data_IF_209533033114
#
_entry.id   IF_209533033114
#
_cell.length_a   1.000
_cell.length_b   1.000
_cell.length_c   1.000
_cell.angle_alpha   90.00
_cell.angle_beta   90.00
_cell.angle_gamma   90.00
#
_symmetry.space_group_name_H-M   'P 1'
#
loop_
_entity.id
_entity.type
_entity.pdbx_description
1 polymer ?
#
# COMPACT_ATOMS: atom_id res chain seq x y z
N UNK A 1 9.94 9.48 -25.69
CA UNK A 1 8.47 9.48 -25.44
C UNK A 1 7.84 10.33 -24.00
N UNK A 2 6.84 10.83 -24.16
CA UNK A 2 6.18 11.88 -23.07
C UNK A 2 5.34 10.30 -22.53
N UNK A 3 5.08 10.72 -21.34
CA UNK A 3 4.40 9.66 -19.79
C UNK A 3 3.79 11.09 -19.11
N UNK A 4 2.58 10.22 -18.94
CA UNK A 4 1.71 11.10 -18.47
C UNK A 4 1.26 10.22 -17.09
N UNK A 5 2.07 10.50 -15.42
CA UNK A 5 1.60 9.58 -14.55
C UNK A 5 0.61 10.10 -13.73
N UNK A 6 -0.57 9.28 -13.29
CA UNK A 6 -1.36 9.79 -12.22
C UNK A 6 -1.51 9.38 -11.35
N UNK A 7 -0.66 9.20 -9.71
CA UNK A 7 -0.95 8.99 -8.68
C UNK A 7 -1.39 9.12 -7.44
N UNK A 8 -2.26 9.20 -6.55
CA UNK A 8 -3.44 9.97 -6.08
C UNK A 8 -3.20 9.94 -4.40
N UNK A 9 -1.97 9.10 -3.77
CA UNK A 9 -1.76 9.28 -2.63
C UNK A 9 -0.09 9.07 -2.32
N UNK A 10 0.14 9.33 -1.44
CA UNK A 10 2.15 9.38 -1.08
C UNK A 10 2.58 8.01 -1.21
N UNK A 11 1.88 6.78 -1.11
CA UNK A 11 2.15 5.68 -1.68
C UNK A 11 2.50 5.42 -3.07
N UNK A 12 1.66 5.97 -3.87
CA UNK A 12 1.51 5.90 -5.34
C UNK A 12 2.75 7.25 -6.04
N UNK A 13 2.59 8.07 -5.25
CA UNK A 13 3.95 8.99 -5.61
C UNK A 13 5.30 8.22 -5.17
N UNK A 14 5.69 7.52 -4.76
CA UNK A 14 6.64 6.54 -4.51
C UNK A 14 6.83 6.02 -5.26
N UNK A 15 5.50 4.80 -5.64
CA UNK A 15 5.86 4.11 -6.58
C UNK A 15 6.12 4.31 -7.84
N UNK A 16 5.33 5.19 -8.33
CA UNK A 16 5.38 6.41 -9.48
C UNK A 16 6.96 6.72 -9.75
N UNK A 17 7.43 7.22 -9.18
CA UNK A 17 8.58 7.71 -9.11
C UNK A 17 10.16 7.06 -9.38
N UNK A 18 9.79 5.74 -8.74
CA UNK A 18 10.83 4.44 -9.25
C UNK A 18 10.89 4.61 -10.05
N UNK A 19 9.14 3.96 -11.07
CA UNK A 19 9.00 3.45 -12.02
C UNK A 19 9.58 4.85 -13.17
N UNK A 20 9.16 5.70 -12.75
CA UNK A 20 10.38 7.01 -13.49
C UNK A 20 11.25 6.58 -14.11
N UNK A 21 12.35 6.81 -12.64
CA UNK A 21 13.57 6.45 -12.76
C UNK A 21 13.94 5.63 -13.61
N UNK A 22 13.17 4.26 -13.97
CA UNK A 22 13.70 2.96 -14.54
C UNK A 22 13.06 3.22 -15.67
N UNK A 23 12.20 3.82 -16.32
CA UNK A 23 11.74 4.15 -17.74
C UNK A 23 12.96 5.31 -18.43
N UNK A 24 13.38 5.99 -17.21
CA UNK A 24 14.65 6.88 -17.69
C UNK A 24 15.83 6.43 -18.51
N UNK A 25 16.03 5.14 -17.62
CA UNK A 25 17.22 4.14 -17.94
C UNK A 25 16.82 3.61 -19.17
N UNK A 26 15.66 3.01 -19.77
CA UNK A 26 15.47 2.75 -20.76
C UNK A 26 15.22 3.69 -22.03
N UNK A 27 14.58 4.92 -21.33
CA UNK A 27 14.05 6.03 -22.77
C UNK A 27 14.76 7.58 -22.04
N UNK A 28 16.41 7.58 -22.02
CA UNK A 28 16.91 8.52 -22.05
C UNK A 28 16.38 9.76 -22.44
N UNK A 29 15.56 9.76 -23.26
CA UNK A 29 14.56 11.19 -23.63
C UNK A 29 12.79 11.70 -23.16
N UNK A 30 12.88 10.63 -22.32
CA UNK A 30 11.50 10.26 -21.65
C UNK A 30 11.11 11.84 -20.75
N UNK A 31 10.05 12.34 -21.03
CA UNK A 31 9.40 13.34 -20.81
C UNK A 31 8.51 12.86 -19.92
N UNK A 32 7.84 13.55 -18.61
CA UNK A 32 7.28 13.32 -17.60
C UNK A 32 6.28 14.09 -17.26
N UNK A 33 5.08 14.42 -17.28
CA UNK A 33 3.59 14.94 -17.09
C UNK A 33 3.10 14.34 -15.49
N UNK A 34 3.01 14.93 -14.80
CA UNK A 34 2.43 14.50 -13.40
C UNK A 34 1.57 14.87 -12.92
N UNK A 35 0.84 14.02 -12.24
CA UNK A 35 -0.25 14.16 -11.12
C UNK A 35 0.26 13.78 -9.86
N UNK A 36 0.78 14.05 -8.77
CA UNK A 36 1.66 12.87 -7.78
C UNK A 36 1.61 14.13 -6.80
N UNK A 37 3.18 13.83 -6.50
CA UNK A 37 4.10 14.67 -5.17
C UNK A 37 5.49 14.74 -4.84
N UNK A 38 6.05 15.16 -4.49
CA UNK A 38 7.77 15.45 -4.28
C UNK A 38 8.43 14.83 -4.95
N UNK A 39 8.12 13.40 -4.86
CA UNK A 39 9.32 12.44 -5.16
C UNK A 39 9.07 12.03 -6.84
N UNK A 40 7.77 12.44 -7.26
CA UNK A 40 7.73 12.16 -8.69
C UNK A 40 8.45 13.72 -9.18
N UNK A 41 8.70 14.89 -8.50
CA UNK A 41 9.10 15.76 -8.82
C UNK A 41 10.30 15.72 -9.34
N UNK A 42 10.74 15.23 -7.81
CA UNK A 42 12.34 14.82 -8.06
C UNK A 42 12.99 13.98 -8.82
N UNK A 43 11.78 12.99 -9.48
CA UNK A 43 12.46 11.83 -10.43
C UNK A 43 12.77 12.66 -11.59
N UNK A 44 11.74 14.24 -11.93
CA UNK A 44 12.45 14.76 -13.16
C UNK A 44 10.70 14.86 -13.76
N UNK A 45 9.63 14.35 -12.97
CA UNK A 45 8.25 15.30 -13.74
C UNK A 45 7.73 16.49 -13.38
N UNK A 46 7.42 17.10 -14.36
CA UNK A 46 6.20 18.31 -14.30
C UNK A 46 4.95 18.13 -13.83
N UNK A 47 5.10 18.51 -12.90
CA UNK A 47 3.80 17.99 -11.30
C UNK A 47 3.19 19.53 -11.91
N UNK A 48 2.11 18.44 -12.29
CA UNK A 48 0.68 19.77 -12.84
C UNK A 48 0.00 20.31 -11.64
N UNK A 49 -0.48 19.27 -10.83
CA UNK A 49 -0.95 18.92 -9.06
C UNK A 49 -0.47 17.92 -8.74
N UNK A 50 -0.59 18.74 -7.18
CA UNK A 50 -0.34 17.74 -6.18
C UNK A 50 -1.19 16.65 -5.60
N UNK A 51 -1.01 15.42 -5.11
CA UNK A 51 -1.56 14.71 -4.89
C UNK A 51 -3.33 15.29 -3.63
N UNK A 52 -2.01 15.72 -3.09
CA UNK A 52 -2.69 16.19 -1.56
C UNK A 52 -4.00 16.99 -1.36
N UNK A 53 -3.74 18.16 -2.82
CA UNK A 53 -5.24 18.80 -3.45
C UNK A 53 -6.01 18.02 -4.09
N UNK A 54 -5.93 16.44 -4.36
CA UNK A 54 -6.39 15.56 -5.38
C UNK A 54 -6.85 14.38 -4.40
N UNK A 55 -6.85 14.76 -3.14
CA UNK A 55 -7.32 12.87 -2.39
C UNK A 55 -8.34 13.73 -1.69
N UNK A 56 -9.43 13.21 -1.65
CA UNK A 56 -10.70 13.23 -1.04
C UNK A 56 -11.17 11.74 -0.80
N UNK A 57 -10.79 10.58 0.60
CA UNK A 57 -11.15 9.32 0.68
C UNK A 57 -12.30 9.40 2.27
N UNK A 58 -13.11 8.66 1.48
CA UNK A 58 -14.43 8.27 2.64
C UNK A 58 -15.63 8.74 1.67
N UNK A 59 -17.05 8.19 1.76
CA UNK A 59 -18.44 8.77 1.41
C UNK A 59 -18.43 10.25 1.57
N UNK A 60 -18.47 10.77 2.88
CA UNK A 60 -19.06 12.02 3.23
C UNK A 60 -17.89 12.77 2.65
N UNK A 61 -16.18 12.99 2.59
CA UNK A 61 -15.84 13.83 2.65
C UNK A 61 -15.43 13.95 0.70
N UNK A 62 -15.80 12.77 -0.05
CA UNK A 62 -16.58 12.60 -1.54
C UNK A 62 -17.28 13.52 -1.56
N UNK A 63 -18.64 13.31 -0.77
CA UNK A 63 -19.94 14.41 -1.38
C UNK A 63 -19.43 15.69 -0.94
N UNK A 64 -18.85 15.91 0.09
CA UNK A 64 -18.53 17.65 0.13
C UNK A 64 -17.94 18.20 -1.07
N UNK A 65 -16.95 17.51 -1.32
CA UNK A 65 -15.46 18.24 -2.21
C UNK A 65 -15.64 17.40 -3.74
N UNK A 66 -17.24 17.08 -4.21
CA UNK A 66 -17.72 16.61 -5.25
C UNK A 66 -17.17 17.59 -6.69
N UNK A 67 -17.43 19.14 -6.44
CA UNK A 67 -16.88 20.52 -7.24
C UNK A 67 -15.96 20.14 -7.77
N UNK A 68 -15.15 20.23 -6.07
CA UNK A 68 -13.32 19.90 -6.80
C UNK A 68 -12.43 19.03 -7.34
N UNK A 69 -13.37 17.77 -6.75
CA UNK A 69 -13.29 16.54 -7.83
C UNK A 69 -13.52 16.74 -9.93
N UNK A 70 -14.46 17.23 -9.57
CA UNK A 70 -15.31 17.52 -10.95
C UNK A 70 -14.22 18.51 -11.53
N UNK A 71 -13.78 19.34 -11.12
CA UNK A 71 -12.63 20.31 -11.56
C UNK A 71 -11.41 19.87 -11.58
N UNK A 72 -10.56 19.14 -11.18
CA UNK A 72 -9.39 18.32 -11.32
C UNK A 72 -9.49 17.23 -11.74
N UNK A 73 -10.84 16.62 -12.34
CA UNK A 73 -10.99 15.87 -13.39
C UNK A 73 -10.81 16.48 -14.86
N UNK A 74 -11.96 17.70 -15.19
CA UNK A 74 -11.55 18.54 -16.31
C UNK A 74 -10.14 19.08 -16.49
N UNK A 75 -9.47 19.35 -15.63
CA UNK A 75 -8.65 20.29 -15.75
C UNK A 75 -7.23 19.04 -15.96
N UNK A 76 -7.48 17.79 -15.55
CA UNK A 76 -6.47 16.71 -15.99
C UNK A 76 -6.94 16.07 -17.26
N UNK A 77 -8.16 16.05 -17.84
CA UNK A 77 -8.68 15.63 -19.11
C UNK A 77 -7.76 16.76 -20.43
N UNK A 78 -8.07 18.33 -19.99
CA UNK A 78 -7.84 18.91 -20.92
C UNK A 78 -5.88 19.16 -20.91
N UNK A 79 -5.32 18.35 -20.10
CA UNK A 79 -4.04 18.29 -19.88
C UNK A 79 -3.38 17.49 -20.52
N UNK A 80 -4.18 16.41 -20.44
CA UNK A 80 -3.77 15.58 -21.33
C UNK A 80 -3.87 15.21 -23.01
N UNK A 81 -5.28 16.24 -23.20
CA UNK A 81 -5.28 16.49 -24.50
C UNK A 81 -4.24 17.52 -25.00
N UNK A 82 -4.19 18.51 -24.40
CA UNK A 82 -2.80 19.64 -25.25
C UNK A 82 -1.40 19.14 -25.00
N UNK A 83 -1.14 18.34 -23.69
CA UNK A 83 0.07 17.97 -24.05
C UNK A 83 0.38 17.15 -25.10
N UNK A 84 -0.66 16.02 -25.61
CA UNK A 84 -0.54 14.89 -25.96
C UNK A 84 0.60 13.68 -26.09
N UNK A 85 0.47 12.97 -24.78
CA UNK A 85 1.46 11.84 -24.31
C UNK A 85 1.25 11.11 -25.17
N UNK A 86 2.65 9.92 -25.35
CA UNK A 86 2.52 8.95 -26.13
C UNK A 86 2.10 7.62 -25.38
N UNK A 87 1.84 7.76 -23.21
CA UNK A 87 0.85 7.14 -22.41
C UNK A 87 0.45 7.53 -21.20
N UNK A 88 -0.46 7.08 -21.07
CA UNK A 88 -0.80 7.74 -19.73
C UNK A 88 -1.06 6.37 -18.76
N UNK A 89 -0.15 6.71 -17.72
CA UNK A 89 0.20 5.51 -16.79
C UNK A 89 -0.73 6.18 -15.52
N UNK A 90 -1.61 5.10 -15.24
CA UNK A 90 -2.17 5.09 -14.08
C UNK A 90 -1.78 4.21 -12.54
N UNK A 91 -1.72 5.12 -11.59
CA UNK A 91 -1.08 4.28 -10.04
C UNK A 91 -2.67 3.86 -9.06
N UNK A 92 -2.60 2.87 -8.87
CA UNK A 92 -3.35 2.44 -8.06
C UNK A 92 -4.67 3.36 -8.11
N UNK A 93 -4.95 4.42 -6.84
CA UNK A 93 -6.75 5.10 -7.09
C UNK A 93 -7.54 5.30 -8.10
N UNK A 94 -8.10 3.95 -8.05
CA UNK A 94 -9.30 3.58 -8.69
C UNK A 94 -10.30 4.27 -9.37
N UNK A 95 -10.91 4.91 -8.58
CA UNK A 95 -12.02 5.86 -8.68
C UNK A 95 -11.97 7.09 -9.37
N UNK A 96 -10.60 7.92 -9.39
CA UNK A 96 -10.53 8.67 -10.17
C UNK A 96 -9.48 8.20 -11.84
N UNK A 97 -8.91 6.95 -11.39
CA UNK A 97 -7.97 6.48 -12.67
C UNK A 97 -8.99 6.05 -13.53
N UNK A 98 -9.72 4.83 -13.31
CA UNK A 98 -10.40 4.56 -14.23
C UNK A 98 -11.64 5.29 -15.18
N UNK A 99 -11.98 6.96 -14.62
CA UNK A 99 -12.76 8.00 -14.91
C UNK A 99 -12.14 8.36 -16.07
N UNK A 100 -10.40 8.49 -15.97
CA UNK A 100 -9.43 8.55 -17.31
C UNK A 100 -8.96 8.07 -17.70
N UNK A 101 -9.11 6.56 -17.56
CA UNK A 101 -8.99 5.59 -18.81
C UNK A 101 -10.00 5.78 -19.74
N UNK A 102 -11.14 5.62 -19.46
CA UNK A 102 -12.54 5.82 -19.91
C UNK A 102 -12.62 6.78 -20.80
N UNK A 103 -12.16 8.55 -20.26
CA UNK A 103 -11.86 9.61 -20.95
C UNK A 103 -10.77 9.36 -22.12
N UNK A 104 -9.60 8.91 -22.00
CA UNK A 104 -8.76 8.59 -23.05
C UNK A 104 -9.39 7.97 -24.41
N UNK A 105 -9.97 6.50 -23.84
CA UNK A 105 -10.47 5.30 -24.72
C UNK A 105 -11.36 6.66 -25.56
N UNK A 106 -12.93 6.88 -24.75
CA UNK A 106 -13.91 7.55 -25.67
C UNK A 106 -13.80 8.31 -26.03
N UNK A 107 -12.76 9.23 -26.11
CA UNK A 107 -12.25 10.80 -26.49
C UNK A 107 -11.36 10.72 -27.65
N UNK A 108 -10.05 10.30 -26.65
CA UNK A 108 -9.26 10.32 -27.37
C UNK A 108 -8.67 9.84 -28.75
N UNK A 109 -9.09 8.13 -28.35
CA UNK A 109 -9.01 6.58 -28.83
C UNK A 109 -10.02 6.87 -30.42
N UNK A 110 -11.18 7.31 -30.04
CA UNK A 110 -12.26 6.89 -30.73
C UNK A 110 -12.26 8.76 -31.95
N UNK A 111 -11.47 9.55 -31.88
CA UNK A 111 -11.16 10.79 -32.35
C UNK A 111 -10.57 10.56 -33.07
N UNK A 112 -9.25 10.22 -33.27
CA UNK A 112 -8.02 10.03 -33.60
C UNK A 112 -8.08 9.83 -35.08
N UNK A 113 -8.35 10.26 -36.16
CA UNK A 113 -8.22 10.57 -37.83
C UNK A 113 -6.73 10.33 -38.24
N UNK A 114 -5.56 10.79 -37.50
CA UNK A 114 -4.35 11.53 -38.00
C UNK A 114 -3.09 11.08 -36.71
N UNK A 115 -3.76 10.66 -35.70
CA UNK A 115 -2.54 10.94 -34.36
C UNK A 115 -3.12 9.33 -33.44
N UNK A 116 -1.68 9.11 -33.72
CA UNK A 116 -1.57 7.44 -32.96
C UNK A 116 -2.14 8.04 -30.90
N UNK A 117 -3.17 7.43 -31.14
CA UNK A 117 -3.70 7.81 -29.63
C UNK A 117 -3.25 6.94 -28.00
N UNK A 118 -2.87 8.20 -27.36
CA UNK A 118 -2.38 7.54 -26.06
C UNK A 118 -2.38 6.37 -25.82
N UNK A 119 -1.75 5.66 -25.11
CA UNK A 119 -1.94 4.03 -24.25
C UNK A 119 -2.25 4.31 -23.19
N UNK A 120 -2.85 3.29 -22.70
CA UNK A 120 -3.55 3.41 -20.89
C UNK A 120 -2.98 2.07 -20.38
N UNK A 121 -2.05 2.47 -19.74
CA UNK A 121 -0.55 1.69 -19.06
C UNK A 121 -1.76 1.39 -17.59
N UNK A 122 -1.74 0.32 -16.36
CA UNK A 122 -2.11 0.91 -15.13
C UNK A 122 -1.27 0.26 -14.65
N UNK A 123 -0.22 0.53 -13.70
CA UNK A 123 0.62 0.18 -12.61
C UNK A 123 -0.23 -0.03 -11.19
N UNK A 124 -0.10 -0.88 -10.56
CA UNK A 124 -0.53 -1.23 -9.50
C UNK A 124 -1.90 -1.51 -9.56
N UNK A 125 -2.37 -2.64 -10.07
CA UNK A 125 -4.05 -3.13 -10.00
C UNK A 125 -4.90 -2.33 -9.31
N UNK A 126 -5.91 -2.33 -10.24
CA UNK A 126 -7.22 -2.26 -8.96
C UNK A 126 -7.28 -3.46 -7.97
N UNK A 127 -7.58 -3.25 -6.56
CA UNK A 127 -8.03 -3.98 -5.87
C UNK A 127 -9.29 -4.41 -6.00
N UNK A 128 -10.05 -5.04 -7.52
CA UNK A 128 -11.14 -5.77 -7.41
C UNK A 128 -11.52 -6.79 -7.33
N UNK A 129 -10.88 -7.86 -6.90
CA UNK A 129 -10.49 -8.68 -6.35
C UNK A 129 -11.49 -8.91 -5.02
N UNK A 130 -11.11 -7.77 -4.33
CA UNK A 130 -11.47 -7.48 -2.70
C UNK A 130 -13.24 -7.17 -2.89
N UNK A 131 -13.29 -6.33 -3.65
CA UNK A 131 -14.65 -5.74 -3.71
C UNK A 131 -15.01 -4.72 -5.10
N UNK A 132 -15.98 -4.87 -5.52
CA UNK A 132 -16.53 -3.88 -6.61
C UNK A 132 -15.74 -4.67 -8.33
N UNK A 133 -16.11 -5.74 -8.25
CA UNK A 133 -15.58 -7.10 -9.18
C UNK A 133 -16.08 -6.26 -10.57
N UNK A 134 -17.02 -5.98 -10.46
CA UNK A 134 -18.11 -5.44 -11.39
C UNK A 134 -16.89 -4.54 -12.97
N UNK A 135 -15.93 -3.42 -11.82
CA UNK A 135 -15.27 -3.27 -12.46
C UNK A 135 -14.51 -3.27 -13.55
N UNK A 136 -14.40 -4.64 -13.73
CA UNK A 136 -13.35 -5.83 -14.47
C UNK A 136 -14.29 -5.44 -16.17
N UNK A 137 -15.30 -4.87 -16.18
CA UNK A 137 -15.74 -4.45 -17.26
C UNK A 137 -15.11 -3.20 -17.83
N UNK A 138 -14.67 -2.33 -17.39
CA UNK A 138 -14.11 -1.05 -17.38
C UNK A 138 -12.75 -1.22 -17.87
N UNK A 139 -11.75 -2.18 -16.86
CA UNK A 139 -10.71 -2.39 -16.90
C UNK A 139 -10.61 -2.85 -18.72
N UNK A 140 -11.52 -3.71 -18.70
CA UNK A 140 -11.55 -4.94 -19.71
C UNK A 140 -11.56 -3.78 -21.52
N UNK A 141 -12.18 -2.58 -21.18
CA UNK A 141 -12.33 -1.47 -22.28
C UNK A 141 -11.76 -0.50 -22.72
N UNK A 142 -11.18 -0.01 -21.11
CA UNK A 142 -10.51 0.91 -21.08
C UNK A 142 -9.00 1.15 -20.99
N UNK A 143 -8.68 0.23 -20.55
CA UNK A 143 -6.84 0.07 -20.30
C UNK A 143 -6.13 -1.35 -20.99
N UNK A 144 -5.33 -0.59 -21.86
CA UNK A 144 -4.42 -1.40 -22.76
C UNK A 144 -3.21 -2.61 -22.24
N UNK A 145 -2.74 -2.51 -21.19
CA UNK A 145 -2.05 -2.88 -20.22
C UNK A 145 -2.28 -2.84 -18.53
N UNK A 146 -2.18 -3.83 -18.10
CA UNK A 146 -2.29 -3.87 -16.49
C UNK A 146 -1.09 -4.97 -15.99
N UNK A 147 -0.62 -4.02 -15.31
CA UNK A 147 0.57 -4.30 -14.33
C UNK A 147 0.25 -4.79 -12.85
N UNK A 148 0.40 -5.45 -12.65
CA UNK A 148 -0.09 -6.70 -11.30
C UNK A 148 1.34 -6.46 -10.21
N UNK A 149 1.18 -6.59 -8.90
CA UNK A 149 1.91 -6.10 -7.72
C UNK A 149 2.23 -7.21 -6.98
N UNK A 150 0.82 -8.35 -7.08
CA UNK A 150 -0.24 -9.15 -6.62
C UNK A 150 -0.02 -10.36 -7.03
N UNK A 151 1.19 -11.70 -6.80
CA UNK A 151 1.14 -13.07 -7.37
C UNK A 151 -0.35 -13.14 -8.21
N UNK A 152 -1.21 -13.50 -6.91
CA UNK A 152 -2.31 -14.04 -6.89
C UNK A 152 -3.68 -13.11 -7.73
N UNK A 153 -3.33 -12.06 -8.66
CA UNK A 153 -3.98 -11.24 -9.16
C UNK A 153 -4.56 -12.12 -10.22
N UNK A 154 -2.97 -12.85 -10.85
CA UNK A 154 -3.14 -13.52 -12.00
C UNK A 154 -4.11 -14.46 -12.11
N UNK A 155 -4.12 -14.95 -10.88
CA UNK A 155 -5.07 -15.92 -10.95
C UNK A 155 -6.91 -15.52 -11.20
N UNK A 156 -6.98 -14.50 -10.55
CA UNK A 156 -7.82 -13.63 -10.31
C UNK A 156 -8.65 -13.04 -11.98
N UNK A 157 -7.34 -12.36 -12.67
CA UNK A 157 -7.28 -11.86 -13.88
C UNK A 157 -7.22 -12.70 -14.80
N UNK A 158 -6.48 -13.25 -15.06
CA UNK A 158 -6.21 -14.42 -16.42
C UNK A 158 -7.20 -15.56 -16.02
N UNK A 159 -7.23 -16.50 -14.87
CA UNK A 159 -7.93 -17.62 -14.31
C UNK A 159 -9.64 -17.39 -14.30
N UNK A 160 -9.89 -16.30 -13.63
CA UNK A 160 -11.41 -16.02 -13.35
C UNK A 160 -11.75 -15.47 -14.62
N UNK A 161 -11.05 -14.17 -15.25
CA UNK A 161 -11.70 -13.05 -15.96
C UNK A 161 -11.45 -13.39 -17.58
N UNK A 162 -10.28 -14.22 -17.71
CA UNK A 162 -9.85 -14.54 -18.85
C UNK A 162 -9.37 -12.99 -19.54
N UNK A 163 -8.91 -11.77 -19.07
CA UNK A 163 -8.09 -10.56 -19.11
C UNK A 163 -6.68 -11.12 -18.91
N UNK A 164 -5.25 -10.50 -19.71
CA UNK A 164 -4.14 -10.67 -19.84
C UNK A 164 -3.77 -9.88 -18.81
N UNK A 165 -3.08 -10.13 -17.27
CA UNK A 165 -1.98 -9.48 -16.87
C UNK A 165 -0.43 -9.56 -16.73
N UNK A 166 0.23 -8.27 -16.48
CA UNK A 166 1.28 -8.30 -16.31
C UNK A 166 1.98 -8.85 -14.88
N UNK A 167 2.12 -9.42 -13.80
CA UNK A 167 3.23 -9.51 -12.83
C UNK A 167 4.40 -9.03 -13.03
N UNK A 168 4.41 -7.81 -12.31
CA UNK A 168 5.61 -7.42 -12.70
C UNK A 168 7.00 -7.54 -11.01
N UNK A 169 6.62 -8.19 -10.15
CA UNK A 169 7.14 -8.07 -8.80
C UNK A 169 6.49 -6.78 -7.95
N UNK A 170 6.93 -7.07 -6.94
CA UNK A 170 6.17 -6.14 -5.75
C UNK A 170 7.40 -5.18 -4.92
N UNK A 171 6.59 -3.28 -5.38
CA UNK A 171 8.01 -2.56 -5.46
C UNK A 171 7.87 -2.50 -3.50
N UNK A 172 7.12 -2.93 -2.51
CA UNK A 172 6.88 -3.10 -1.22
C UNK A 172 7.97 -3.99 -0.51
N UNK A 173 8.29 -4.88 -1.47
CA UNK A 173 9.37 -6.17 -1.50
C UNK A 173 10.70 -5.78 -1.68
N UNK A 174 10.85 -4.91 -2.64
CA UNK A 174 12.16 -3.91 -3.59
C UNK A 174 12.27 -2.93 -1.80
N UNK A 175 11.25 -2.38 -1.71
CA UNK A 175 11.53 -0.91 -0.77
C UNK A 175 12.36 -1.72 0.57
N UNK A 176 11.83 -2.83 1.21
CA UNK A 176 11.97 -3.66 2.17
C UNK A 176 13.69 -4.05 1.89
N UNK A 177 13.93 -4.70 0.91
CA UNK A 177 15.19 -5.30 0.59
C UNK A 177 16.28 -4.32 0.16
N UNK A 178 15.78 -3.02 -0.28
CA UNK A 178 17.02 -1.97 -0.58
C UNK A 178 17.56 -1.13 0.62
N UNK A 179 16.28 -1.21 1.96
CA UNK A 179 16.30 -1.00 3.18
C UNK A 179 17.44 -1.76 3.60
N UNK A 180 17.15 -3.52 3.83
CA UNK A 180 17.73 -4.14 5.12
C UNK A 180 19.14 -4.14 4.30
N UNK A 181 19.41 -3.88 2.91
CA UNK A 181 21.06 -4.03 2.27
C UNK A 181 22.01 -3.19 3.05
N UNK A 182 20.97 -1.44 3.00
CA UNK A 182 21.39 -0.17 3.95
C UNK A 182 21.84 -0.23 5.46
N UNK A 183 20.67 -1.13 6.34
CA UNK A 183 20.49 -1.23 7.30
C UNK A 183 21.50 -1.55 7.89
N UNK A 184 23.08 -2.71 7.88
CA UNK A 184 24.03 -3.43 8.17
C UNK A 184 24.72 -2.24 8.62
N UNK A 185 24.63 -0.46 8.49
CA UNK A 185 25.77 0.02 8.74
C UNK A 185 25.29 0.98 9.96
N UNK A 186 24.26 1.14 10.33
CA UNK A 186 24.39 2.28 11.57
C UNK A 186 22.74 1.18 12.61
N UNK A 187 22.34 0.32 12.91
CA UNK A 187 21.36 -0.11 13.95
C UNK A 187 21.54 0.33 15.27
N UNK A 188 23.09 0.22 15.95
CA UNK A 188 23.13 1.02 17.16
C UNK A 188 22.81 2.05 17.64
N UNK A 189 22.99 3.18 16.23
CA UNK A 189 22.43 4.53 16.31
C UNK A 189 20.79 4.55 16.41
N UNK A 190 19.82 3.87 16.19
CA UNK A 190 18.43 3.73 16.33
C UNK A 190 17.85 3.64 17.47
N UNK A 191 18.40 2.31 18.25
CA UNK A 191 18.09 2.61 20.01
C UNK A 191 18.11 3.40 20.61
N UNK A 192 19.82 4.12 20.49
CA UNK A 192 20.29 5.54 21.17
C UNK A 192 19.45 6.73 20.70
N UNK A 193 19.22 7.06 19.70
CA UNK A 193 18.59 8.43 19.60
C UNK A 193 17.18 8.15 19.45
N UNK A 194 16.63 6.88 20.12
CA UNK A 194 15.40 7.36 20.26
C UNK A 194 15.48 6.18 21.76
N UNK A 195 16.06 6.89 22.59
CA UNK A 195 16.07 6.67 24.24
C UNK A 195 15.44 5.14 24.51
N UNK A 196 15.47 4.46 23.91
CA UNK A 196 15.13 2.80 23.86
C UNK A 196 16.24 1.65 24.23
N UNK A 197 15.70 0.74 25.03
CA UNK A 197 16.56 0.26 25.92
C UNK A 197 17.26 -1.20 24.52
N UNK A 198 18.54 -1.49 24.69
CA UNK A 198 19.34 -2.07 23.88
C UNK A 198 19.27 -3.48 24.41
N UNK A 199 18.46 -3.66 26.07
CA UNK A 199 18.70 -5.17 26.32
C UNK A 199 16.86 -5.71 26.14
N UNK A 200 15.99 -5.22 26.32
CA UNK A 200 14.19 -5.16 26.29
C UNK A 200 14.15 -5.32 24.69
N UNK A 201 13.43 -6.99 24.53
CA UNK A 201 12.98 -7.18 23.07
C UNK A 201 11.62 -5.94 22.94
N UNK A 202 11.71 -5.06 21.31
CA UNK A 202 10.88 -4.27 20.97
C UNK A 202 9.55 -5.30 20.54
N UNK A 203 7.97 -4.80 21.05
CA UNK A 203 6.82 -5.06 20.97
C UNK A 203 6.34 -3.71 19.84
N UNK A 204 6.84 -4.21 18.15
CA UNK A 204 6.08 -2.87 17.46
C UNK A 204 4.61 -2.56 17.43
N UNK A 205 4.01 -1.10 17.20
CA UNK A 205 2.31 -0.87 17.19
C UNK A 205 2.23 -0.34 15.96
N UNK A 206 1.73 -0.83 14.62
CA UNK A 206 1.39 -0.28 13.42
C UNK A 206 -0.14 0.33 13.53
N UNK A 207 -0.84 0.73 14.36
CA UNK A 207 -1.96 1.19 14.26
C UNK A 207 -2.74 1.53 13.41
N UNK A 208 -2.52 1.94 12.22
CA UNK A 208 -3.04 2.51 10.98
C UNK A 208 -2.17 3.84 10.44
N UNK A 209 -2.84 4.47 9.37
CA UNK A 209 -2.10 5.74 8.82
C UNK A 209 -3.56 6.76 8.76
N UNK A 210 -4.82 6.41 9.21
CA UNK A 210 -5.39 7.81 9.50
C UNK A 210 -6.12 7.70 10.93
N UNK A 211 -6.64 8.89 11.25
CA UNK A 211 -6.80 9.35 12.76
C UNK A 211 -7.91 8.12 13.10
N UNK A 212 -8.39 7.73 12.12
CA UNK A 212 -10.22 6.78 12.93
C UNK A 212 -9.24 5.54 13.03
N UNK A 213 -8.64 4.88 12.09
CA UNK A 213 -8.21 3.53 12.73
C UNK A 213 -7.18 3.83 13.63
N UNK A 214 -6.52 4.76 14.17
CA UNK A 214 -5.73 4.60 15.04
C UNK A 214 -6.50 4.55 16.29
N UNK A 215 -7.79 5.48 16.05
CA UNK A 215 -8.70 5.34 17.79
C UNK A 215 -9.50 4.56 17.53
N UNK A 216 -9.39 3.64 16.75
CA UNK A 216 -10.37 2.78 16.94
C UNK A 216 -9.42 0.66 17.45
N UNK A 217 -7.93 1.21 16.63
CA UNK A 217 -7.20 -0.11 17.07
C UNK A 217 -6.57 0.23 17.83
N UNK A 218 -5.55 1.58 18.22
CA UNK A 218 -4.11 1.67 19.36
C UNK A 218 -5.10 1.06 20.91
N UNK A 219 -5.97 1.69 21.34
CA UNK A 219 -6.67 1.59 22.69
C UNK A 219 -6.44 0.07 23.22
N UNK A 220 -6.66 -1.03 22.64
CA UNK A 220 -6.89 -2.00 22.64
C UNK A 220 -5.15 -2.51 22.50
N UNK A 221 -4.65 -2.37 21.28
CA UNK A 221 -3.61 -3.19 21.23
C UNK A 221 -2.54 -2.44 22.67
N UNK A 222 -2.91 -1.50 23.14
CA UNK A 222 -1.70 -0.80 24.16
C UNK A 222 -2.19 -1.66 25.30
N UNK A 223 -3.86 -1.75 25.68
CA UNK A 223 -4.15 -2.39 26.88
C UNK A 223 -3.49 -4.29 26.71
N UNK A 224 -3.84 -4.64 25.76
CA UNK A 224 -3.29 -6.10 25.60
C UNK A 224 -1.40 -6.36 25.76
N UNK A 225 -1.10 -5.30 25.50
CA UNK A 225 0.49 -4.80 25.78
C UNK A 225 1.15 -4.73 26.99
N UNK A 226 -0.26 -4.39 27.76
CA UNK A 226 0.14 -3.64 29.43
C UNK A 226 0.89 -4.48 29.94
N UNK A 227 0.27 -5.85 29.96
CA UNK A 227 1.57 -7.03 31.23
C UNK A 227 2.48 -7.45 30.18
N UNK A 228 2.86 -6.85 29.29
CA UNK A 228 4.47 -7.58 29.01
C UNK A 228 5.56 -6.35 29.07
N UNK A 229 4.70 -5.12 29.69
CA UNK A 229 5.96 -3.78 29.52
C UNK A 229 7.31 -3.76 30.48
N UNK A 230 7.09 -4.57 31.66
CA UNK A 230 7.88 -4.79 32.23
C UNK A 230 9.37 -5.86 31.70
N UNK A 231 8.53 -6.54 30.70
CA UNK A 231 10.04 -7.59 29.72
C UNK A 231 10.04 -7.04 28.15
N UNK A 232 9.28 -6.77 27.50
CA UNK A 232 9.34 -5.71 26.53
C UNK A 232 8.63 -4.58 26.23
N UNK A 233 9.90 -3.54 25.48
CA UNK A 233 9.28 -2.23 25.29
C UNK A 233 7.99 -1.68 24.23
N UNK A 234 7.11 -1.21 24.49
CA UNK A 234 6.16 -1.25 23.45
C UNK A 234 6.27 0.22 22.64
N UNK A 235 6.87 0.13 20.98
CA UNK A 235 6.58 1.22 20.44
C UNK A 235 5.71 1.03 19.45
N UNK A 236 5.52 2.68 19.38
CA UNK A 236 4.15 2.73 18.37
C UNK A 236 5.06 3.31 17.09
N UNK A 237 4.74 2.93 16.04
CA UNK A 237 5.15 3.56 14.88
C UNK A 237 4.12 4.90 14.59
N UNK A 238 4.87 6.29 14.43
CA UNK A 238 4.03 7.57 13.82
C UNK A 238 3.35 7.43 12.84
N UNK A 239 2.32 7.92 12.26
CA UNK A 239 1.80 7.79 10.98
C UNK A 239 2.21 9.28 9.96
N UNK A 240 2.20 8.93 9.07
CA UNK A 240 2.71 10.89 8.16
C UNK A 240 1.21 11.20 8.06
N UNK A 241 1.67 12.47 8.70
CA UNK A 241 0.64 13.58 8.78
C UNK A 241 0.12 13.49 9.68
N UNK A 242 0.25 13.00 10.85
CA UNK A 242 -0.58 12.45 12.20
C UNK A 242 0.57 12.84 13.34
N UNK A 243 -0.03 14.22 13.78
CA UNK A 243 0.53 14.62 14.97
C UNK A 243 1.21 14.13 16.17
N UNK A 244 2.25 14.23 16.98
CA UNK A 244 2.87 13.18 18.06
C UNK A 244 1.52 13.48 19.31
N UNK A 245 1.07 15.00 19.21
CA UNK A 245 -0.35 14.69 20.70
C UNK A 245 -0.98 14.20 20.24
N UNK A 246 -1.48 13.93 18.64
CA UNK A 246 -3.06 12.77 18.68
C UNK A 246 -2.34 11.49 19.22
N UNK A 247 -1.44 10.85 19.44
CA UNK A 247 -1.40 9.54 20.17
C UNK A 247 -0.99 9.56 21.77
N UNK A 248 -1.03 11.28 22.08
CA UNK A 248 -0.83 11.10 23.83
C UNK A 248 -1.87 11.27 24.33
N UNK A 249 -3.14 11.27 23.68
CA UNK A 249 -4.51 11.27 24.43
C UNK A 249 -4.73 9.38 24.77
N UNK A 250 -4.35 8.43 23.99
CA UNK A 250 -3.92 6.97 24.60
C UNK A 250 -2.82 6.33 24.78
N UNK A 251 -2.05 7.10 24.96
CA UNK A 251 -0.66 6.45 25.83
C UNK A 251 -0.47 7.10 26.90
N UNK A 252 -1.64 7.20 27.92
CA UNK A 252 -1.58 7.85 28.73
C UNK A 252 -1.91 6.94 29.73
N UNK A 253 -1.04 6.68 31.42
CA UNK A 253 -1.00 5.76 32.01
C UNK A 253 -0.31 4.09 31.19
N UNK A 254 0.11 4.03 30.24
CA UNK A 254 0.53 2.60 29.51
C UNK A 254 2.58 3.52 29.06
N UNK A 255 3.12 2.53 29.20
CA UNK A 255 4.27 2.67 29.37
C UNK A 255 4.77 1.84 27.75
N UNK A 256 4.33 3.02 27.15
CA UNK A 256 4.45 2.85 25.32
C UNK A 256 5.40 4.38 24.85
N UNK A 257 5.80 3.98 23.34
CA UNK A 257 6.88 5.15 23.09
C UNK A 257 6.51 5.48 21.69
N UNK A 258 5.94 6.56 21.23
CA UNK A 258 5.21 7.05 19.66
C UNK A 258 7.15 7.29 19.22
N UNK A 259 7.31 6.84 18.12
CA UNK A 259 8.15 6.92 17.19
C UNK A 259 7.67 8.22 16.41
N UNK A 260 8.47 9.09 15.80
CA UNK A 260 8.22 10.13 14.56
C UNK A 260 7.50 9.22 13.31
N UNK A 261 7.05 10.11 12.78
CA UNK A 261 6.95 8.94 11.14
C UNK A 261 8.17 9.18 10.27
N UNK A 262 8.04 8.08 9.97
CA UNK A 262 9.60 7.71 8.80
C UNK A 262 10.03 6.38 9.66
N UNK A 263 10.01 6.65 10.77
CA UNK A 263 10.90 5.08 11.81
C UNK A 263 10.50 3.79 11.62
N UNK A 264 9.43 3.66 10.71
CA UNK A 264 8.79 2.45 10.57
C UNK A 264 9.50 1.30 10.30
N UNK A 265 10.19 1.47 8.89
CA UNK A 265 11.41 0.57 8.88
C UNK A 265 12.36 -0.05 9.83
N UNK A 266 12.57 1.22 10.39
CA UNK A 266 14.27 0.84 11.69
C UNK A 266 12.87 0.26 12.88
N UNK A 267 12.25 0.50 13.14
CA UNK A 267 11.28 0.00 14.35
C UNK A 267 11.42 -1.35 14.15
N UNK A 268 10.51 -1.49 12.87
CA UNK A 268 10.14 -2.99 12.16
C UNK A 268 11.86 -4.13 12.06
N UNK A 269 12.55 -3.43 11.76
CA UNK A 269 14.28 -3.90 11.70
C UNK A 269 14.64 -4.45 13.04
N UNK A 270 14.03 -3.83 14.24
CA UNK A 270 14.65 -4.06 15.29
C UNK A 270 13.44 -4.99 16.31
N UNK A 271 12.38 -4.77 15.56
CA UNK A 271 10.93 -5.26 16.69
C UNK A 271 11.13 -6.84 16.79
N UNK A 272 10.92 -7.08 17.74
CA UNK A 272 10.70 -9.16 18.30
C UNK A 272 9.43 -9.26 17.55
N UNK A 273 8.21 -8.77 18.08
CA UNK A 273 6.89 -8.92 17.47
C UNK A 273 6.47 -7.59 17.19
N UNK A 274 4.89 -8.10 16.57
CA UNK A 274 4.23 -6.74 16.31
C UNK A 274 3.06 -6.67 16.45
N UNK A 275 1.78 -5.76 16.64
CA UNK A 275 0.42 -5.97 16.23
C UNK A 275 0.21 -4.49 15.56
N UNK A 276 -0.49 -5.59 14.29
CA UNK A 276 -0.51 -4.23 13.02
C UNK A 276 -1.95 -4.02 12.48
N UNK A 277 -2.36 -3.17 11.93
CA UNK A 277 -3.48 -2.83 11.27
C UNK A 277 -3.69 -2.94 9.90
N UNK A 278 -4.31 -3.97 9.49
CA UNK A 278 -4.62 -4.69 7.94
C UNK A 278 -4.35 -3.31 6.81
N UNK A 279 -3.36 -4.00 5.87
CA UNK A 279 -2.99 -2.90 4.87
C UNK A 279 -1.48 -3.11 4.57
N UNK A 280 -0.80 -2.51 4.14
CA UNK A 280 0.59 -2.83 3.13
C UNK A 280 1.60 -3.13 4.35
N UNK A 281 1.44 -2.41 5.70
CA UNK A 281 1.82 -2.54 6.52
C UNK A 281 2.17 -4.07 7.33
N UNK A 282 1.20 -4.93 6.60
CA UNK A 282 1.44 -6.53 7.09
C UNK A 282 2.21 -7.35 6.35
N UNK A 283 2.20 -6.82 5.01
CA UNK A 283 3.37 -7.08 4.30
C UNK A 283 4.75 -6.89 4.45
N UNK A 284 4.75 -5.52 4.79
CA UNK A 284 6.13 -4.99 5.51
C UNK A 284 6.67 -5.43 6.89
N UNK A 285 5.95 -6.30 7.82
CA UNK A 285 6.03 -6.73 8.91
C UNK A 285 6.84 -8.02 8.81
N UNK A 286 6.33 -8.66 7.79
CA UNK A 286 6.28 -10.11 7.13
C UNK A 286 7.96 -10.47 6.38
N UNK A 287 7.81 -9.29 5.56
CA UNK A 287 9.00 -9.14 4.68
C UNK A 287 10.12 -8.66 5.82
N UNK A 288 9.91 -7.65 6.97
CA UNK A 288 11.17 -7.68 7.80
C UNK A 288 11.32 -9.08 8.73
N UNK A 289 10.66 -10.15 8.69
CA UNK A 289 10.77 -11.17 9.48
C UNK A 289 10.07 -10.98 10.92
N UNK A 290 9.26 -10.25 10.85
CA UNK A 290 8.40 -9.93 12.58
C UNK A 290 7.63 -10.36 12.30
N UNK A 291 7.10 -11.42 13.78
CA UNK A 291 5.85 -12.28 14.17
C UNK A 291 5.16 -11.16 14.62
N UNK A 292 4.01 -11.27 13.51
CA UNK A 292 2.80 -10.16 14.14
C UNK A 292 1.06 -10.41 13.68
N UNK A 293 0.49 -10.11 15.11
CA UNK A 293 -0.95 -9.88 14.74
C UNK A 293 -1.87 -9.29 14.16
N UNK A 294 -2.55 -9.19 13.40
CA UNK A 294 -3.13 -8.46 12.48
C UNK A 294 -4.56 -8.04 13.26
N UNK A 295 -4.41 -7.00 13.84
CA UNK A 295 -6.33 -6.06 14.33
C UNK A 295 -6.15 -5.52 13.38
N UNK A 296 -8.06 -5.05 13.43
CA UNK A 296 -8.69 -4.51 12.63
C UNK A 296 -9.96 -4.21 13.07
N UNK A 297 -10.09 -3.08 13.77
CA UNK A 297 -11.50 -2.59 14.66
C UNK A 297 -12.13 -1.97 13.53
N UNK A 298 -13.62 -1.63 13.75
CA UNK A 298 -14.48 -1.49 12.94
C UNK A 298 -15.75 -0.52 13.71
N UNK A 299 -15.78 0.64 13.62
CA UNK A 299 -17.34 1.15 14.14
C UNK A 299 -18.39 0.49 14.72
N UNK A 300 -18.79 -0.17 13.47
CA UNK A 300 -19.90 -1.00 13.96
C UNK A 300 -19.59 -2.74 13.81
N UNK A 301 -19.30 -3.61 14.72
CA UNK A 301 -18.68 -4.91 14.91
C UNK A 301 -19.26 -5.80 14.21
N UNK A 302 -20.73 -5.79 14.66
CA UNK A 302 -21.49 -6.46 14.23
C UNK A 302 -22.68 -6.47 13.09
N UNK A 303 -22.78 -5.22 12.77
CA UNK A 303 -23.21 -4.86 11.41
C UNK A 303 -22.11 -5.31 10.22
N UNK A 304 -20.65 -5.24 10.41
CA UNK A 304 -19.97 -5.46 9.15
C UNK A 304 -19.58 -6.95 9.52
N UNK A 305 -19.44 -7.62 10.71
CA UNK A 305 -19.49 -8.67 10.66
C UNK A 305 -20.51 -9.72 9.74
N UNK A 306 -22.01 -9.09 9.36
CA UNK A 306 -22.90 -9.73 8.88
C UNK A 306 -22.34 -9.14 7.54
N UNK A 307 -22.35 -7.80 7.15
CA UNK A 307 -22.02 -7.28 5.61
C UNK A 307 -20.66 -7.87 5.13
N UNK A 308 -19.60 -8.12 5.54
CA UNK A 308 -18.25 -8.40 5.65
C UNK A 308 -18.63 -9.97 4.06
N UNK A 309 -19.26 -10.86 4.56
CA UNK A 309 -19.30 -12.03 3.36
C UNK A 309 -20.34 -10.97 2.26
N UNK A 310 -21.06 -10.17 2.54
CA UNK A 310 -21.76 -9.88 1.33
C UNK A 310 -20.91 -8.72 0.19
N UNK A 311 -19.71 -7.86 1.45
CA UNK A 311 -18.89 -6.74 0.78
C UNK A 311 -17.44 -7.52 0.19
N UNK A 312 -17.26 -7.85 1.03
CA UNK A 312 -16.00 -8.95 0.97
C UNK A 312 -15.37 -9.92 0.21
N UNK A 313 -15.37 -10.66 -0.56
CA UNK A 313 -15.12 -11.60 -1.53
C UNK A 313 -14.12 -11.87 -1.17
N UNK A 314 -13.23 -12.15 -0.33
CA UNK A 314 -11.85 -12.30 0.47
C UNK A 314 -12.32 -13.31 1.43
N UNK A 315 -11.33 -14.47 1.60
CA UNK A 315 -10.90 -15.61 2.88
C UNK A 315 -10.40 -14.32 3.70
N UNK A 316 -9.63 -13.61 2.77
CA UNK A 316 -7.93 -13.33 4.36
C UNK A 316 -8.29 -11.54 4.13
N UNK A 317 -7.43 -10.98 5.15
CA UNK A 317 -7.70 -9.11 4.62
C UNK A 317 -6.45 -8.61 4.72
N UNK A 318 -5.28 -9.29 5.41
CA UNK A 318 -3.94 -9.02 5.22
C UNK A 318 -3.21 -9.37 4.14
N UNK A 319 -2.62 -9.12 3.26
CA UNK A 319 -1.86 -9.37 2.40
C UNK A 319 -0.61 -10.75 2.45
N UNK A 320 -0.32 -10.73 3.65
CA UNK A 320 0.35 -11.85 4.11
C UNK A 320 -0.46 -13.44 3.85
N UNK A 321 -1.64 -13.38 4.23
CA UNK A 321 -2.66 -14.88 4.10
C UNK A 321 -3.08 -14.39 2.46
N UNK A 322 -3.32 -13.33 2.30
CA UNK A 322 -3.86 -13.72 0.69
C UNK A 322 -3.13 -13.99 -0.29
N UNK A 323 -1.49 -13.73 -0.27
CA UNK A 323 -0.56 -14.06 -1.16
C UNK A 323 -0.40 -15.68 -0.84
N UNK A 324 -0.20 -16.26 0.52
CA UNK A 324 -0.18 -17.70 1.01
C UNK A 324 -1.29 -18.35 0.55
N UNK A 325 -2.70 -17.69 0.51
CA UNK A 325 -3.70 -18.35 0.36
C UNK A 325 -4.65 -19.19 1.30
N UNK A 326 -3.34 -18.86 2.68
CA UNK A 326 -3.63 -19.50 3.77
C UNK A 326 -3.31 -18.53 5.23
N UNK A 327 -3.79 -19.12 6.14
CA UNK A 327 -3.61 -18.70 7.49
C UNK A 327 -1.99 -18.68 7.81
N UNK A 328 -1.54 -17.59 7.87
CA UNK A 328 0.15 -17.50 7.93
C UNK A 328 0.08 -16.63 9.82
N UNK A 329 -0.74 -15.64 9.51
CA UNK A 329 -0.31 -14.50 10.62
C UNK A 329 -2.29 -14.63 11.08
N UNK A 330 -2.72 -14.78 12.78
CA UNK A 330 -3.76 -14.49 12.93
C UNK A 330 -4.48 -13.16 12.90
N UNK A 331 -5.68 -13.11 12.12
CA UNK A 331 -6.58 -11.73 11.80
C UNK A 331 -7.60 -11.87 13.08
N UNK A 332 -7.14 -10.62 13.35
CA UNK A 332 -8.34 -10.28 14.66
C UNK A 332 -8.97 -9.26 13.94
N UNK A 333 -10.19 -9.58 13.60
CA UNK A 333 -11.25 -8.53 12.72
C UNK A 333 -13.01 -8.21 13.38
N UNK A 334 -12.95 -7.02 13.69
CA UNK A 334 -14.57 -6.64 14.15
C UNK A 334 -14.77 -7.22 15.31
N UNK A 335 -15.67 -7.95 15.97
CA UNK A 335 -16.24 -8.61 16.79
C UNK A 335 -14.86 -9.59 17.16
N UNK A 336 -13.97 -9.72 16.65
CA UNK A 336 -12.94 -10.94 17.30
C UNK A 336 -11.79 -10.45 17.86
N UNK A 337 -11.56 -8.76 17.28
CA UNK A 337 -10.83 -8.11 17.89
C UNK A 337 -11.03 -7.56 19.67
N UNK A 338 -10.67 -8.19 20.59
CA UNK A 338 -10.75 -8.30 21.95
C UNK A 338 -9.36 -7.93 22.05
N UNK A 339 -8.88 -7.07 23.38
CA UNK A 339 -7.84 -7.08 24.37
C UNK A 339 -7.55 -8.55 24.54
N UNK A 340 -8.45 -9.80 25.55
CA UNK A 340 -8.05 -10.75 25.20
C UNK A 340 -7.58 -11.95 24.21
N UNK A 341 -8.72 -11.29 23.32
CA UNK A 341 -7.32 -12.04 21.44
C UNK A 341 -6.26 -11.78 21.60
N UNK A 342 -5.78 -10.46 21.24
CA UNK A 342 -4.76 -9.99 20.62
C UNK A 342 -3.45 -10.29 21.82
N UNK A 343 -3.88 -10.61 23.01
CA UNK A 343 -3.20 -10.80 24.00
C UNK A 343 -2.36 -12.76 24.27
N UNK A 344 -3.81 -13.32 23.82
CA UNK A 344 -3.15 -14.17 23.42
C UNK A 344 -2.39 -15.03 22.00
N UNK A 345 -2.80 -14.23 21.07
CA UNK A 345 -1.88 -14.53 20.14
C UNK A 345 -0.90 -13.49 20.03
N UNK A 346 -0.27 -12.73 20.56
CA UNK A 346 0.59 -11.87 20.63
C UNK A 346 1.47 -12.67 21.69
N UNK A 347 0.77 -13.74 22.75
CA UNK A 347 2.14 -14.17 23.73
C UNK A 347 2.15 -15.55 22.97
N UNK A 348 1.42 -16.17 21.91
CA UNK A 348 2.01 -17.40 21.89
C UNK A 348 2.93 -17.14 20.23
N UNK A 349 3.31 -15.49 19.84
CA UNK A 349 3.86 -15.21 18.44
C UNK A 349 5.44 -15.17 19.07
N UNK A 350 5.41 -14.65 21.01
CA UNK A 350 6.36 -14.11 21.27
C UNK A 350 7.86 -15.21 21.33
N UNK A 351 7.49 -16.13 21.39
CA UNK A 351 8.23 -17.69 21.56
C UNK A 351 7.86 -18.86 21.25
N UNK A 352 8.32 -20.07 20.92
CA UNK A 352 7.96 -21.34 20.39
C UNK A 352 7.28 -21.53 19.08
N UNK A 353 6.75 -22.74 18.93
CA UNK A 353 6.17 -23.20 17.78
C UNK A 353 5.70 -22.21 16.39
N UNK A 354 4.42 -21.28 17.48
CA UNK A 354 3.94 -20.72 16.57
C UNK A 354 4.95 -19.63 16.05
N UNK A 355 5.34 -18.88 16.60
CA UNK A 355 6.73 -17.79 16.18
C UNK A 355 7.72 -18.46 14.48
N UNK A 356 8.05 -19.81 15.06
CA UNK A 356 8.66 -20.48 14.01
C UNK A 356 7.22 -21.24 12.78
N UNK A 357 6.26 -21.77 12.86
CA UNK A 357 5.65 -21.58 12.20
C UNK A 357 5.00 -20.30 11.26
N UNK A 358 5.06 -19.37 11.88
CA UNK A 358 4.95 -18.35 11.21
C UNK A 358 5.92 -17.83 10.41
N UNK A 359 7.48 -17.09 10.96
CA UNK A 359 8.40 -17.14 10.31
C UNK A 359 9.04 -18.06 8.59
N UNK A 360 8.11 -19.31 9.07
CA UNK A 360 8.43 -20.36 7.47
C UNK A 360 7.54 -19.82 6.82
N UNK A 361 6.45 -19.40 7.77
CA UNK A 361 5.02 -18.77 6.23
C UNK A 361 5.74 -17.73 5.61
N UNK A 362 6.74 -16.93 6.11
CA UNK A 362 6.63 -15.65 5.40
C UNK A 362 8.15 -15.99 4.87
N UNK A 363 8.79 -16.73 4.52
CA UNK A 363 9.55 -17.45 3.68
C UNK A 363 9.02 -18.01 2.36
N UNK A 364 7.66 -18.79 2.30
CA UNK A 364 7.06 -19.16 1.32
C UNK A 364 6.08 -17.82 0.81
N UNK A 365 5.48 -16.55 1.35
CA UNK A 365 5.29 -15.36 1.07
C UNK A 365 6.45 -14.77 0.35
N UNK A 366 7.41 -14.70 0.24
CA UNK A 366 8.94 -14.15 -0.11
C UNK A 366 8.65 -15.39 -1.06
N UNK A 367 8.84 -16.41 -1.72
CA UNK A 367 8.93 -17.06 -2.50
C UNK A 367 8.22 -16.49 -3.54
N UNK A 368 6.50 -16.39 -3.38
CA UNK A 368 5.35 -16.53 -3.94
C UNK A 368 5.81 -14.58 -4.67
N UNK A 369 6.00 -14.05 -3.86
CA UNK A 369 6.71 -12.69 -4.30
C UNK A 369 7.90 -12.41 -5.60
N UNK A 370 8.65 -13.66 -5.31
CA UNK A 370 9.42 -13.35 -6.47
C UNK A 370 10.82 -12.36 -5.80
N UNK A 371 11.96 -12.63 -6.52
CA UNK A 371 13.38 -11.50 -6.67
C UNK A 371 13.13 -10.31 -7.55
N UNK A 372 11.86 -10.31 -8.89
CA UNK A 372 11.22 -9.67 -9.28
C UNK A 372 11.58 -7.80 -9.21
N UNK A 373 12.01 -7.00 -9.79
CA UNK A 373 12.27 -5.84 -9.38
C UNK A 373 11.13 -5.04 -9.95
N UNK A 374 10.01 -4.83 -9.38
CA UNK A 374 8.51 -4.07 -10.03
C UNK A 374 8.96 -3.25 -10.72
N UNK A 375 9.59 -2.08 -10.24
CA UNK A 375 9.67 -0.81 -11.52
C UNK A 375 10.37 -0.91 -12.48
N UNK A 376 11.51 -1.57 -12.34
CA UNK A 376 12.03 -1.86 -13.96
C UNK A 376 11.37 -2.72 -14.76
N UNK A 377 10.55 -3.77 -14.36
CA UNK A 377 9.87 -4.82 -15.25
C UNK A 377 8.77 -4.33 -15.94
N UNK A 378 8.21 -3.40 -14.80
CA UNK A 378 6.79 -2.30 -15.08
C UNK A 378 7.32 -1.34 -15.98
N UNK A 379 8.47 -0.62 -16.30
CA UNK A 379 9.38 0.15 -17.51
C UNK A 379 10.07 -0.68 -18.55
N UNK A 380 10.53 -1.79 -18.18
CA UNK A 380 10.42 -3.04 -19.67
C UNK A 380 8.99 -3.62 -20.33
N UNK A 381 7.89 -3.59 -19.79
CA UNK A 381 6.69 -3.71 -20.49
C UNK A 381 5.81 -3.29 -20.70
N UNK A 382 6.19 -1.77 -20.33
CA UNK A 382 5.58 -0.42 -20.64
C UNK A 382 6.49 0.05 -22.00
N UNK A 383 7.81 -0.15 -21.79
CA UNK A 383 8.48 0.67 -23.18
C UNK A 383 8.07 -0.47 -24.28
N UNK A 384 8.16 -2.21 -23.84
CA UNK A 384 7.69 -2.81 -24.96
C UNK A 384 6.46 -2.73 -25.41
N UNK A 385 5.47 -2.09 -24.61
CA UNK A 385 4.01 -2.48 -25.54
C UNK A 385 4.04 -1.13 -26.28
N UNK A 386 5.05 -0.02 -25.98
CA UNK A 386 4.58 0.94 -26.83
C UNK A 386 5.53 1.16 -28.20
N UNK A 387 6.47 0.46 -28.20
CA UNK A 387 7.57 -0.40 -29.72
C UNK A 387 7.00 -1.12 -30.23
N UNK A 388 5.57 -1.73 -29.84
CA UNK A 388 4.93 -2.87 -30.78
C UNK A 388 3.74 -1.70 -31.86
#
# INVERSE_FOLDING_TARGET
MKYYLIAGEASGDLHASHLMLALKERDPQAQFRCIGGDLMQQAGGILVRHYREMAYMGVGPVLRHLPTILRNMRMVKRDIREWQPDTVILVDYPGFNLAIAKYVHSNLKSQASNLKPPLVCYYIAPKIWAWKEHRIKNIRRDVDELLSILPFEKDFFEGKHHYPIHYVGNPTADEVRGFKEKAHIGNDDFLRHNVLSETKPIIAILCGSRQQEIKENLPSMLEATQPLADNYQVVIAGAPGIDHDFYSQFTQGHKAKVLPSGNTYQLLYNAHAALVTSGTATLETALFGVPQVVCYATPMPRLFGMLRKMVLKVKYISLVNLIADREVVPELVASSMSVKSIRHHLNAILKGSSREKMLKGYEEVKERLGNDIAPENAANAIVSFLTR
#
